data_IF_022320787638
#
_entry.id   IF_022320787638
#
_cell.length_a   1.000
_cell.length_b   1.000
_cell.length_c   1.000
_cell.angle_alpha   90.00
_cell.angle_beta   90.00
_cell.angle_gamma   90.00
#
_symmetry.space_group_name_H-M   'P 1'
#
loop_
_entity.id
_entity.type
_entity.pdbx_description
1 polymer ?
#
# COMPACT_ATOMS: atom_id res chain seq x y z
N UNK A 1 -4.72 -36.90 21.51
CA UNK A 1 -3.27 -36.35 21.37
C UNK A 1 -2.42 -35.46 22.39
N UNK A 2 -1.07 -35.71 21.92
CA UNK A 2 -0.28 -35.36 23.52
C UNK A 2 -0.25 -33.67 23.30
N UNK A 3 0.08 -32.78 24.33
CA UNK A 3 -0.12 -31.24 24.63
C UNK A 3 1.24 -31.14 23.51
N UNK A 4 2.20 -31.90 23.50
CA UNK A 4 3.42 -31.60 22.36
C UNK A 4 3.32 -31.32 21.80
N UNK A 5 2.54 -32.17 21.22
CA UNK A 5 2.09 -31.78 19.37
C UNK A 5 1.17 -30.75 19.44
N UNK A 6 0.41 -30.47 20.13
CA UNK A 6 -0.41 -29.62 20.12
C UNK A 6 -0.04 -27.81 19.65
N UNK A 7 0.92 -28.13 20.92
CA UNK A 7 1.76 -26.79 21.01
C UNK A 7 2.38 -26.83 19.52
N UNK A 8 3.29 -27.57 19.44
CA UNK A 8 4.26 -27.51 18.08
C UNK A 8 3.22 -27.08 16.35
N UNK A 9 2.10 -27.75 16.77
CA UNK A 9 1.24 -27.09 15.43
C UNK A 9 0.43 -25.88 15.69
N UNK A 10 0.49 -25.65 16.43
CA UNK A 10 0.14 -23.63 16.93
C UNK A 10 0.89 -22.88 16.63
N UNK A 11 2.26 -23.91 17.08
CA UNK A 11 3.20 -22.29 16.89
C UNK A 11 3.57 -22.44 14.93
N UNK A 12 3.73 -23.71 14.35
CA UNK A 12 3.78 -23.74 13.03
C UNK A 12 2.84 -23.08 12.45
N UNK A 13 1.48 -22.92 12.70
CA UNK A 13 0.12 -22.25 12.28
C UNK A 13 0.74 -20.82 12.36
N UNK A 14 1.28 -20.35 13.93
CA UNK A 14 1.93 -18.71 13.73
C UNK A 14 2.43 -18.27 12.71
N UNK A 15 3.58 -19.41 12.68
CA UNK A 15 4.96 -18.54 11.97
C UNK A 15 4.55 -18.79 10.64
N UNK A 16 3.59 -19.56 9.97
CA UNK A 16 2.96 -19.51 8.70
C UNK A 16 2.16 -18.43 8.61
N UNK A 17 1.40 -17.92 9.06
CA UNK A 17 0.82 -16.82 9.18
C UNK A 17 1.45 -15.29 9.32
N UNK A 18 2.56 -15.13 10.34
CA UNK A 18 3.59 -14.39 10.39
C UNK A 18 4.26 -14.47 9.07
N UNK A 19 4.44 -15.06 8.23
CA UNK A 19 5.04 -15.44 7.09
C UNK A 19 4.18 -14.88 5.62
N UNK A 20 3.33 -15.57 5.39
CA UNK A 20 2.27 -15.04 4.59
C UNK A 20 2.02 -13.38 4.32
N UNK A 21 2.43 -12.31 3.70
CA UNK A 21 1.88 -11.16 3.43
C UNK A 21 1.46 -10.85 2.07
N UNK A 22 0.27 -10.76 2.25
CA UNK A 22 -0.58 -10.59 0.98
C UNK A 22 -1.00 -9.11 0.43
N UNK A 23 -0.05 -9.04 -0.97
CA UNK A 23 -0.48 -7.98 -1.75
C UNK A 23 -1.53 -7.98 -2.64
N UNK A 24 -1.96 -6.62 -3.14
CA UNK A 24 -2.85 -6.17 -4.35
C UNK A 24 -2.28 -5.39 -5.54
N UNK A 25 -2.03 -5.11 -6.55
CA UNK A 25 -2.42 -4.40 -7.22
C UNK A 25 -3.42 -3.14 -7.35
N UNK A 26 -3.47 -1.64 -7.17
CA UNK A 26 -4.70 -1.36 -7.49
C UNK A 26 -4.76 -0.27 -8.49
N UNK A 27 -5.48 -0.58 -9.62
CA UNK A 27 -5.27 0.28 -11.11
C UNK A 27 -6.37 1.09 -10.90
N UNK A 28 -6.47 2.51 -11.28
CA UNK A 28 -7.45 3.35 -11.20
C UNK A 28 -8.28 3.36 -12.72
N UNK A 29 -7.81 2.77 -13.75
CA UNK A 29 -8.58 2.56 -15.01
C UNK A 29 -9.75 1.47 -14.86
N UNK A 30 -10.85 2.39 -14.55
CA UNK A 30 -11.84 1.30 -14.49
C UNK A 30 -12.93 2.09 -15.14
N UNK A 31 -13.96 1.52 -15.88
CA UNK A 31 -15.47 2.30 -16.80
C UNK A 31 -16.11 2.59 -15.49
N UNK A 32 -16.22 2.05 -14.43
CA UNK A 32 -17.15 1.83 -13.12
C UNK A 32 -16.42 1.75 -11.85
N UNK A 33 -15.20 2.94 -11.40
CA UNK A 33 -14.89 2.55 -10.40
C UNK A 33 -15.91 2.78 -9.13
N UNK A 34 -15.53 1.76 -8.02
CA UNK A 34 -15.84 1.89 -6.59
C UNK A 34 -15.03 3.10 -5.62
N UNK A 35 -16.29 3.57 -5.08
CA UNK A 35 -15.13 4.79 -4.01
C UNK A 35 -14.02 4.43 -3.67
N UNK A 36 -13.30 4.82 -3.12
CA UNK A 36 -11.35 4.45 -2.78
C UNK A 36 -12.17 3.68 -1.30
N UNK A 37 -13.00 4.72 -0.03
CA UNK A 37 -13.29 4.01 0.78
C UNK A 37 -14.21 2.52 0.90
N UNK A 38 -14.26 1.98 -0.13
CA UNK A 38 -15.28 1.02 -0.33
C UNK A 38 -14.52 -0.47 -0.87
N UNK A 39 -13.46 0.23 -1.85
CA UNK A 39 -11.85 -0.65 -1.77
C UNK A 39 -11.09 -1.28 -0.67
N UNK A 40 -10.92 0.31 -0.20
CA UNK A 40 -10.02 -0.41 1.25
C UNK A 40 -10.70 -1.33 2.01
N UNK A 41 -12.24 -1.15 2.53
CA UNK A 41 -12.95 -1.82 3.63
C UNK A 41 -12.81 -3.29 2.56
N UNK A 42 -12.71 -3.74 1.21
CA UNK A 42 -12.93 -4.70 0.55
C UNK A 42 -11.27 -5.41 1.06
N UNK A 43 -10.25 -4.40 0.90
CA UNK A 43 -8.89 -5.01 1.20
C UNK A 43 -8.59 -5.88 2.59
N UNK A 44 -9.41 -4.74 3.31
CA UNK A 44 -8.97 -4.99 4.85
C UNK A 44 -9.71 -6.57 5.11
N UNK A 45 -11.27 -6.30 4.32
CA UNK A 45 -12.09 -8.23 4.72
C UNK A 45 -11.36 -8.95 4.53
N UNK A 46 -10.58 -8.86 3.30
CA UNK A 46 -9.92 -10.31 2.43
C UNK A 46 -8.52 -10.02 3.13
N UNK A 47 -7.97 -9.50 4.33
CA UNK A 47 -6.76 -9.35 4.43
C UNK A 47 -5.52 -8.89 3.34
N UNK A 48 -5.83 -8.15 2.72
CA UNK A 48 -4.31 -7.51 2.18
C UNK A 48 -3.67 -6.85 2.93
N UNK A 49 -2.68 -6.76 2.99
CA UNK A 49 -1.92 -6.00 3.97
C UNK A 49 -0.99 -5.26 2.84
N UNK A 50 -0.61 -5.08 2.27
CA UNK A 50 -0.12 -4.32 1.29
C UNK A 50 -0.29 -3.66 -0.31
N UNK A 51 -0.55 -2.76 -0.85
CA UNK A 51 -1.27 -2.56 -2.02
C UNK A 51 -0.21 -1.52 -2.93
N UNK A 52 -0.13 -1.68 -4.12
CA UNK A 52 0.80 -0.89 -5.41
C UNK A 52 -0.13 -0.05 -5.98
N UNK A 53 -0.03 1.07 -5.69
CA UNK A 53 -1.13 2.22 -6.64
C UNK A 53 0.37 2.64 -7.62
N UNK A 54 -0.52 2.80 -8.59
CA UNK A 54 0.05 3.30 -9.83
C UNK A 54 0.63 4.72 -9.91
N UNK A 55 0.26 5.43 -9.23
CA UNK A 55 0.28 6.98 -9.10
C UNK A 55 -0.01 7.28 -8.16
N UNK A 56 0.49 8.03 -7.07
CA UNK A 56 -0.07 9.30 -5.82
C UNK A 56 -0.95 9.79 -6.15
N UNK A 57 -2.32 9.23 -5.91
CA UNK A 57 -3.73 9.58 -6.33
C UNK A 57 -4.17 9.90 -4.85
N UNK A 58 -4.64 11.48 -4.66
CA UNK A 58 -4.85 11.84 -3.33
C UNK A 58 -6.27 11.06 -2.65
N UNK A 59 -7.24 10.83 -3.40
CA UNK A 59 -8.35 10.23 -2.91
C UNK A 59 -8.19 9.02 -2.47
N UNK A 60 -6.97 7.74 -3.08
CA UNK A 60 -7.10 7.16 -2.80
C UNK A 60 -5.96 6.72 -1.67
N UNK A 61 -5.03 7.67 -1.79
CA UNK A 61 -3.97 7.72 -0.59
C UNK A 61 -4.74 8.55 0.63
N UNK A 62 -6.06 9.25 0.79
CA UNK A 62 -6.90 9.41 1.61
C UNK A 62 -7.77 8.27 2.34
N UNK A 63 -8.34 7.77 1.63
CA UNK A 63 -8.82 6.87 2.16
C UNK A 63 -7.94 5.66 2.92
N UNK A 64 -6.72 5.16 2.07
CA UNK A 64 -5.80 4.31 3.03
C UNK A 64 -5.00 4.69 4.20
N UNK A 65 -5.60 6.10 4.61
CA UNK A 65 -4.62 6.48 5.91
C UNK A 65 -5.45 5.84 6.85
N UNK A 66 -5.02 5.68 7.84
CA UNK A 66 -5.50 4.92 9.21
C UNK A 66 -5.59 3.65 8.51
N UNK A 67 -5.68 2.94 7.54
CA UNK A 67 -5.96 1.58 7.41
C UNK A 67 -5.18 1.04 7.96
N UNK A 68 -3.74 0.94 7.93
CA UNK A 68 -3.01 -0.23 8.47
C UNK A 68 -2.55 -1.17 7.21
N UNK A 69 -2.89 -0.70 6.32
CA UNK A 69 -2.14 -1.30 4.82
C UNK A 69 -1.02 -0.76 4.63
N UNK A 70 -0.28 -1.26 4.23
CA UNK A 70 1.26 -0.21 3.70
C UNK A 70 1.50 -0.18 2.01
N UNK A 71 1.74 0.95 1.80
CA UNK A 71 1.39 1.23 0.51
C UNK A 71 2.45 1.66 -0.25
N UNK A 72 2.78 1.28 -1.64
CA UNK A 72 4.14 1.37 -2.46
C UNK A 72 3.13 2.39 -3.93
N UNK A 73 4.12 3.30 -3.78
CA UNK A 73 2.98 4.69 -4.38
C UNK A 73 4.26 4.69 -5.89
N UNK A 74 3.26 4.41 -6.92
CA UNK A 74 4.04 4.47 -8.21
C UNK A 74 4.27 5.79 -9.07
N UNK A 75 5.53 5.84 -9.78
CA UNK A 75 5.76 7.13 -10.10
C UNK A 75 5.23 7.17 -11.76
N UNK A 76 4.23 8.08 -12.39
CA UNK A 76 3.68 7.95 -13.61
C UNK A 76 4.73 7.64 -14.66
N UNK A 77 4.59 6.98 -15.86
CA UNK A 77 5.55 6.52 -16.81
C UNK A 77 6.63 8.17 -17.58
N UNK A 78 5.04 8.93 -17.47
CA UNK A 78 5.55 10.39 -18.52
C UNK A 78 6.39 11.56 -17.15
N UNK A 79 6.15 10.52 -16.32
CA UNK A 79 7.01 11.62 -14.89
C UNK A 79 8.66 11.28 -14.77
N UNK A 80 8.73 10.05 -15.56
CA UNK A 80 9.93 9.51 -14.67
C UNK A 80 11.49 9.99 -15.31
N UNK A 81 11.40 10.05 -16.10
CA UNK A 81 12.43 11.37 -17.03
C UNK A 81 12.43 12.74 -16.16
N UNK A 82 11.29 13.33 -16.29
CA UNK A 82 11.83 14.38 -14.90
C UNK A 82 12.73 14.32 -14.18
N UNK A 83 12.13 13.20 -13.24
CA UNK A 83 12.39 12.72 -11.97
C UNK A 83 13.72 12.29 -12.00
N UNK A 84 14.13 11.54 -12.94
CA UNK A 84 15.56 11.04 -12.86
C UNK A 84 16.69 11.86 -12.99
N UNK A 85 15.97 13.53 -13.66
CA UNK A 85 17.02 14.76 -13.98
C UNK A 85 17.43 15.73 -13.87
N UNK A 86 16.45 15.78 -12.06
CA UNK A 86 16.31 16.68 -11.56
C UNK A 86 15.93 16.18 -10.00
N UNK A 87 17.10 16.85 -8.99
CA UNK A 87 16.68 16.37 -7.87
C UNK A 87 16.02 17.37 -7.22
N UNK A 88 15.86 18.39 -7.57
CA UNK A 88 15.01 19.37 -7.10
C UNK A 88 13.33 18.90 -7.22
N UNK A 89 13.02 18.52 -8.68
CA UNK A 89 11.81 18.10 -9.30
C UNK A 89 11.46 16.86 -8.40
N UNK A 90 12.40 15.88 -8.20
CA UNK A 90 12.01 14.64 -7.68
C UNK A 90 11.73 14.87 -6.23
N UNK A 91 12.74 16.08 -5.26
CA UNK A 91 12.05 15.95 -4.09
C UNK A 91 11.09 16.91 -3.71
N UNK A 92 10.43 17.96 -4.62
CA UNK A 92 9.30 18.30 -5.16
C UNK A 92 8.45 17.45 -5.09
N UNK A 93 8.31 16.58 -5.65
CA UNK A 93 7.44 15.49 -5.95
C UNK A 93 6.88 14.59 -4.67
N UNK A 94 8.41 13.89 -4.08
CA UNK A 94 7.96 13.35 -3.10
C UNK A 94 7.08 13.95 -1.37
N UNK A 95 7.69 15.67 -2.02
CA UNK A 95 7.21 16.43 -0.91
C UNK A 95 5.59 16.38 -1.10
N UNK A 96 5.08 16.48 -2.33
CA UNK A 96 3.57 17.04 -2.36
C UNK A 96 3.17 15.68 -2.75
N UNK A 97 3.35 14.37 -2.98
CA UNK A 97 2.84 13.42 -3.57
C UNK A 97 2.60 12.05 -2.63
N UNK A 98 4.26 12.20 -1.41
CA UNK A 98 4.04 11.09 -0.12
C UNK A 98 3.98 12.11 1.27
N UNK A 99 5.00 12.56 1.58
CA UNK A 99 5.36 13.35 2.96
C UNK A 99 4.01 13.80 3.11
N UNK A 100 3.32 14.78 2.44
CA UNK A 100 2.13 15.36 2.41
C UNK A 100 1.39 14.62 3.24
N UNK A 101 1.37 13.28 2.74
CA UNK A 101 -0.20 12.26 2.77
C UNK A 101 0.38 11.51 4.28
N UNK A 102 1.81 11.51 4.52
CA UNK A 102 2.24 10.61 5.45
C UNK A 102 1.49 11.70 7.05
N UNK A 103 1.81 12.75 7.02
CA UNK A 103 1.98 13.82 8.26
C UNK A 103 0.34 14.12 7.96
N UNK A 104 -0.43 14.23 6.86
CA UNK A 104 -1.82 15.04 7.58
C UNK A 104 -2.94 13.47 7.26
N UNK A 105 -2.41 12.62 6.64
CA UNK A 105 -3.33 11.44 6.79
C UNK A 105 -3.27 10.03 7.54
N UNK A 106 -2.02 9.90 7.77
CA UNK A 106 -1.47 8.94 8.45
C UNK A 106 -1.54 7.57 7.37
N UNK A 107 -0.91 8.00 6.01
CA UNK A 107 -0.83 6.86 5.63
C UNK A 107 1.02 6.19 5.70
N UNK A 108 0.81 4.74 5.14
CA UNK A 108 1.78 3.55 5.66
C UNK A 108 2.35 3.83 3.98
N UNK A 109 2.81 4.75 3.72
CA UNK A 109 3.67 4.78 2.53
C UNK A 109 5.23 4.18 2.63
N UNK A 110 5.71 3.03 2.63
CA UNK A 110 7.08 2.44 2.67
C UNK A 110 7.90 2.58 1.22
N UNK A 111 7.34 2.57 -0.09
CA UNK A 111 8.12 2.27 -0.96
C UNK A 111 7.82 3.09 -2.45
N UNK A 112 8.83 3.59 -3.08
CA UNK A 112 8.38 4.25 -4.06
C UNK A 112 8.88 2.88 -5.44
N UNK A 113 7.80 3.02 -6.70
CA UNK A 113 8.42 2.01 -7.40
C UNK A 113 7.51 3.03 -9.12
N UNK A 114 8.47 2.39 -9.90
CA UNK A 114 8.13 2.39 -11.21
C UNK A 114 6.89 1.38 -11.85
#
# INVERSE_FOLDING_TARGET
MNHGVLVKIFVLCMMVSSVICIGANWGTQSTHPLPPSTIVKLLRDNGIQKVKLFDADPSILYALGGSGIEVTVGIPNDMLYSLANSVAAAELWVQRNVSAHISSNSVDIRYFSR
#
